data_IF_801290083371
#
_entry.id   IF_801290083371
#
_cell.length_a   1.000
_cell.length_b   1.000
_cell.length_c   1.000
_cell.angle_alpha   90.00
_cell.angle_beta   90.00
_cell.angle_gamma   90.00
#
_symmetry.space_group_name_H-M   'P 1'
#
loop_
_entity.id
_entity.type
_entity.pdbx_description
1 polymer ?
#
# COMPACT_ATOMS: atom_id res chain seq x y z
N UNK A 1 28.78 -38.58 -24.35
CA UNK A 1 29.05 -36.90 -24.21
C UNK A 1 27.81 -36.37 -24.46
N UNK A 2 27.01 -35.82 -24.61
CA UNK A 2 26.05 -35.42 -24.97
C UNK A 2 24.79 -35.12 -23.59
N UNK A 3 25.31 -35.24 -22.76
CA UNK A 3 23.97 -35.47 -20.85
C UNK A 3 24.77 -34.67 -20.12
N UNK A 4 25.10 -33.51 -20.31
CA UNK A 4 26.05 -32.35 -19.53
C UNK A 4 25.64 -31.14 -19.75
N UNK A 5 24.64 -30.34 -20.40
CA UNK A 5 24.52 -29.29 -21.10
C UNK A 5 22.60 -28.93 -20.70
N UNK A 6 22.30 -29.95 -20.40
CA UNK A 6 20.97 -29.37 -20.06
C UNK A 6 20.52 -29.22 -18.66
N UNK A 7 21.07 -29.26 -17.66
CA UNK A 7 20.84 -28.87 -16.07
C UNK A 7 20.94 -28.10 -16.62
N UNK A 8 22.00 -27.21 -16.69
CA UNK A 8 22.17 -25.49 -16.12
C UNK A 8 20.96 -24.43 -16.53
N UNK A 9 20.50 -25.07 -18.05
CA UNK A 9 19.47 -24.30 -18.12
C UNK A 9 18.30 -24.15 -17.90
N UNK A 10 17.87 -25.33 -16.93
CA UNK A 10 16.62 -25.47 -16.35
C UNK A 10 16.72 -24.61 -14.40
N UNK A 11 18.27 -25.04 -14.53
CA UNK A 11 18.32 -24.25 -12.73
C UNK A 11 18.24 -22.49 -13.13
N UNK A 12 18.59 -22.09 -14.28
CA UNK A 12 18.37 -20.59 -14.38
C UNK A 12 17.21 -20.71 -15.14
N UNK A 13 16.35 -20.92 -15.72
CA UNK A 13 15.04 -21.19 -15.68
C UNK A 13 14.41 -20.90 -14.14
N UNK A 14 14.19 -21.47 -13.22
CA UNK A 14 13.65 -21.69 -12.59
C UNK A 14 14.08 -20.33 -11.12
N UNK A 15 15.23 -19.44 -11.67
CA UNK A 15 15.54 -18.90 -10.69
C UNK A 15 14.66 -17.52 -11.38
N UNK A 16 14.66 -17.51 -12.43
CA UNK A 16 13.89 -16.34 -13.41
C UNK A 16 12.38 -16.23 -12.48
N UNK A 17 11.40 -17.46 -12.45
CA UNK A 17 9.98 -17.45 -11.95
C UNK A 17 10.18 -17.23 -10.84
N UNK A 18 10.89 -17.05 -9.61
CA UNK A 18 11.06 -16.50 -8.47
C UNK A 18 10.39 -15.15 -7.97
N UNK A 19 10.99 -13.91 -9.45
CA UNK A 19 10.61 -12.64 -9.26
C UNK A 19 9.16 -12.06 -10.13
N UNK A 20 8.16 -13.42 -10.37
CA UNK A 20 6.57 -13.16 -10.20
C UNK A 20 6.32 -12.93 -8.67
N UNK A 21 5.77 -11.60 -8.56
CA UNK A 21 5.52 -11.17 -6.93
C UNK A 21 4.42 -12.15 -7.12
N UNK A 22 4.22 -12.40 -5.80
CA UNK A 22 2.93 -13.11 -4.82
C UNK A 22 1.81 -12.27 -5.17
N UNK A 23 0.97 -12.04 -5.93
CA UNK A 23 -0.02 -11.29 -5.76
C UNK A 23 -1.11 -11.47 -4.39
N UNK A 24 -0.60 -10.44 -3.25
CA UNK A 24 -0.66 -10.49 -2.24
C UNK A 24 -2.49 -10.17 -2.46
N UNK A 25 -3.45 -11.03 -2.40
CA UNK A 25 -4.85 -11.04 -2.90
C UNK A 25 -5.41 -9.79 -1.97
N UNK A 26 -5.30 -8.26 -2.09
CA UNK A 26 -5.75 -7.23 -1.51
C UNK A 26 -6.87 -6.92 -2.59
N UNK A 27 -7.73 -6.44 -2.21
CA UNK A 27 -9.02 -6.12 -3.53
C UNK A 27 -8.75 -4.65 -4.12
N UNK A 28 -7.39 -4.10 -3.43
CA UNK A 28 -7.08 -2.80 -4.45
C UNK A 28 -5.82 -3.13 -4.91
N UNK A 29 -5.63 -2.52 -5.58
CA UNK A 29 -4.29 -2.23 -6.06
C UNK A 29 -3.80 -0.91 -6.98
N UNK A 30 -2.75 -0.29 -6.61
CA UNK A 30 -2.49 0.85 -6.91
C UNK A 30 -1.53 0.70 -8.00
N UNK A 31 -2.23 1.46 -9.29
CA UNK A 31 -2.01 1.98 -10.74
C UNK A 31 -1.55 3.35 -10.63
N UNK A 32 -0.44 3.40 -11.59
CA UNK A 32 0.25 4.35 -11.33
C UNK A 32 0.47 4.64 -13.38
N UNK A 33 -0.58 4.48 -14.06
CA UNK A 33 -0.17 4.78 -15.25
C UNK A 33 0.66 6.16 -15.67
N UNK A 34 1.72 5.96 -16.77
CA UNK A 34 2.50 7.06 -16.77
C UNK A 34 3.31 7.74 -15.84
N UNK A 35 3.39 6.80 -14.48
CA UNK A 35 3.81 7.94 -13.40
C UNK A 35 3.31 9.07 -12.82
N UNK A 36 1.62 9.01 -12.74
CA UNK A 36 0.96 9.72 -11.74
C UNK A 36 1.55 9.77 -10.68
N UNK A 37 1.07 10.90 -10.32
CA UNK A 37 0.69 11.17 -8.40
C UNK A 37 -0.26 11.33 -8.14
N UNK A 38 -0.94 12.08 -8.77
CA UNK A 38 -2.59 11.78 -8.62
C UNK A 38 -3.08 11.47 -9.05
N UNK A 39 -4.20 10.14 -8.67
CA UNK A 39 -5.00 9.31 -9.53
C UNK A 39 -6.40 9.25 -8.63
N UNK A 40 -7.43 9.99 -9.02
CA UNK A 40 -8.92 10.42 -8.61
C UNK A 40 -9.96 8.89 -9.69
N UNK A 41 -10.33 8.06 -8.57
CA UNK A 41 -11.57 6.84 -8.74
C UNK A 41 -12.71 7.41 -8.93
N UNK A 42 -13.60 7.13 -9.98
CA UNK A 42 -14.72 7.69 -9.92
C UNK A 42 -15.24 6.52 -9.14
N UNK A 43 -16.90 6.92 -8.89
CA UNK A 43 -17.27 6.20 -7.85
C UNK A 43 -17.44 4.70 -8.44
N UNK A 44 -17.97 4.18 -9.88
CA UNK A 44 -17.96 3.64 -10.18
C UNK A 44 -16.79 2.31 -10.29
N UNK A 45 -15.60 3.04 -10.29
CA UNK A 45 -14.19 2.42 -10.48
C UNK A 45 -13.69 1.74 -9.05
N UNK A 46 -14.29 2.56 -7.85
CA UNK A 46 -14.01 2.38 -6.63
C UNK A 46 -13.63 0.94 -6.09
N UNK A 47 -12.93 0.64 -5.72
CA UNK A 47 -12.70 -1.04 -4.55
C UNK A 47 -12.45 -1.09 -3.35
N UNK A 48 -13.07 -1.81 -2.88
CA UNK A 48 -12.68 -2.00 -0.89
C UNK A 48 -10.96 -1.64 -0.95
N UNK A 49 -10.94 -0.91 0.08
CA UNK A 49 -9.36 -1.10 0.04
C UNK A 49 -9.13 -2.55 1.19
N UNK A 50 -8.05 -2.74 1.06
CA UNK A 50 -7.32 -4.07 1.81
C UNK A 50 -7.28 -3.69 3.65
N UNK A 51 -7.91 -4.18 4.35
CA UNK A 51 -7.91 -3.74 5.96
C UNK A 51 -6.29 -3.87 6.38
N UNK A 52 -6.21 -2.68 6.85
CA UNK A 52 -4.94 -2.91 8.09
C UNK A 52 -5.12 -2.88 9.20
N UNK A 53 -4.44 -2.78 10.36
CA UNK A 53 -4.40 -2.28 12.26
C UNK A 53 -2.91 -2.07 12.34
N UNK A 54 -2.74 -1.40 13.63
CA UNK A 54 -1.37 -1.59 14.28
C UNK A 54 -2.32 -1.04 15.47
N UNK A 55 -0.82 -0.73 16.31
CA UNK A 55 -1.44 0.26 17.80
C UNK A 55 -1.45 1.35 17.87
N UNK A 56 -1.98 1.96 18.65
CA UNK A 56 -2.72 3.06 18.11
C UNK A 56 -1.89 3.97 19.18
N UNK A 57 -1.09 5.09 18.72
CA UNK A 57 -0.32 6.15 19.81
C UNK A 57 -0.75 6.73 20.54
N UNK A 58 -1.96 7.31 20.67
CA UNK A 58 -2.81 7.79 21.85
C UNK A 58 -3.01 7.27 22.85
N UNK A 59 -3.49 5.56 22.55
CA UNK A 59 -4.12 4.86 23.33
C UNK A 59 -3.13 3.45 23.11
N UNK A 60 -2.30 3.66 24.21
CA UNK A 60 -1.45 2.19 24.40
C UNK A 60 -1.83 1.19 24.41
N UNK A 61 -1.36 0.60 24.06
CA UNK A 61 -1.83 -1.31 24.06
C UNK A 61 -3.64 -1.53 23.17
N UNK A 62 -3.82 -0.52 22.99
CA UNK A 62 -5.40 -0.40 22.24
C UNK A 62 -5.25 -0.62 20.69
N UNK A 63 -5.60 -1.56 19.68
CA UNK A 63 -5.21 -1.74 18.23
C UNK A 63 -6.30 -0.68 17.69
N UNK A 64 -6.13 -0.15 16.73
CA UNK A 64 -6.70 0.94 15.57
C UNK A 64 -6.79 0.17 14.40
N UNK A 65 -7.79 0.13 13.58
CA UNK A 65 -8.07 -0.48 12.54
C UNK A 65 -9.01 0.03 11.68
N UNK A 66 -8.29 0.09 10.37
CA UNK A 66 -9.37 1.02 9.08
C UNK A 66 -10.70 0.53 9.53
N UNK A 67 -11.03 -0.80 9.73
CA UNK A 67 -12.54 -1.08 9.60
C UNK A 67 -13.21 -0.42 10.85
N UNK A 68 -12.65 0.43 12.26
CA UNK A 68 -13.30 1.06 12.97
C UNK A 68 -13.97 2.43 12.51
N UNK A 69 -13.47 2.50 11.64
CA UNK A 69 -14.39 4.08 10.74
C UNK A 69 -15.06 3.45 10.01
N UNK A 70 -15.60 2.57 9.64
CA UNK A 70 -16.79 1.88 8.38
C UNK A 70 -17.68 3.15 8.40
N UNK A 71 -18.56 3.35 7.11
CA UNK A 71 -19.16 4.71 7.20
C UNK A 71 -18.66 6.22 7.34
N UNK A 72 -17.08 6.06 7.74
CA UNK A 72 -16.69 7.76 7.85
C UNK A 72 -15.84 7.52 6.47
N UNK A 73 -15.63 9.57 6.41
CA UNK A 73 -14.50 9.79 5.26
C UNK A 73 -13.27 9.41 5.99
N UNK A 74 -12.34 9.01 5.29
CA UNK A 74 -10.93 8.42 6.08
C UNK A 74 -9.78 9.06 5.10
N UNK A 75 -8.80 10.23 5.78
CA UNK A 75 -7.58 10.37 5.17
C UNK A 75 -6.95 9.74 5.30
N UNK A 76 -6.02 8.85 4.80
CA UNK A 76 -4.65 7.91 5.00
C UNK A 76 -3.49 8.78 5.15
N UNK A 77 -2.36 8.73 5.31
CA UNK A 77 -1.72 9.75 5.74
C UNK A 77 -0.13 8.88 5.98
N UNK A 78 0.60 8.35 4.91
CA UNK A 78 1.87 7.65 5.84
C UNK A 78 2.90 9.09 5.18
N UNK A 79 3.69 9.17 6.82
CA UNK A 79 4.69 10.00 6.69
C UNK A 79 6.20 9.21 8.03
N UNK A 80 6.78 10.03 8.17
CA UNK A 80 8.06 9.67 9.31
C UNK A 80 8.53 10.88 9.70
N UNK A 81 8.99 11.02 10.47
CA UNK A 81 9.45 11.81 11.51
C UNK A 81 10.90 12.52 10.73
N UNK A 82 11.47 11.79 9.80
CA UNK A 82 13.24 12.51 9.29
C UNK A 82 12.16 12.83 8.04
N UNK A 83 10.95 13.26 7.45
CA UNK A 83 10.58 13.90 6.40
C UNK A 83 10.24 15.35 6.79
N UNK A 84 10.74 15.85 6.32
CA UNK A 84 10.89 17.32 6.54
C UNK A 84 9.33 17.74 5.86
N UNK A 85 9.28 17.14 4.54
CA UNK A 85 7.99 17.74 3.97
C UNK A 85 6.64 17.29 4.63
N UNK A 86 6.65 15.62 5.03
CA UNK A 86 5.49 14.97 6.05
C UNK A 86 5.45 15.86 6.99
N UNK A 87 5.95 16.74 7.95
CA UNK A 87 6.05 17.37 8.85
C UNK A 87 5.35 18.50 8.77
N UNK A 88 5.58 19.31 7.62
CA UNK A 88 5.01 20.64 6.96
C UNK A 88 3.48 20.77 6.44
N UNK A 89 3.04 19.36 6.49
CA UNK A 89 1.44 18.61 5.94
C UNK A 89 0.79 18.61 7.34
N UNK A 90 1.27 18.72 8.74
CA UNK A 90 0.64 18.18 9.79
C UNK A 90 -0.69 19.31 9.69
N UNK A 91 -0.49 20.40 9.67
CA UNK A 91 -1.09 21.78 9.98
C UNK A 91 -2.81 21.91 9.17
N UNK A 92 -1.96 21.62 7.57
CA UNK A 92 -2.62 21.38 6.77
C UNK A 92 -3.94 20.51 6.76
N UNK A 93 -2.96 19.03 7.44
CA UNK A 93 -4.03 17.81 7.68
C UNK A 93 -5.06 17.97 8.90
N UNK A 94 -4.46 18.46 9.79
CA UNK A 94 -5.09 19.50 11.00
C UNK A 94 -6.82 19.91 10.47
N UNK A 95 -6.46 20.84 9.59
CA UNK A 95 -7.33 21.73 8.91
C UNK A 95 -8.58 20.80 8.32
N UNK A 96 -8.06 19.68 7.62
CA UNK A 96 -8.54 18.90 6.96
C UNK A 96 -9.50 18.12 7.88
N UNK A 97 -8.94 17.69 8.93
CA UNK A 97 -10.22 17.13 9.96
C UNK A 97 -11.20 18.04 10.59
N UNK A 98 -10.63 19.30 10.85
CA UNK A 98 -11.75 19.83 11.32
C UNK A 98 -13.04 20.39 10.04
N UNK A 99 -12.83 19.95 9.03
CA UNK A 99 -13.84 20.40 8.23
C UNK A 99 -14.78 19.07 7.57
N UNK A 100 -14.31 18.37 8.05
CA UNK A 100 -15.01 16.90 7.67
C UNK A 100 -15.98 16.55 8.54
#
# INVERSE_FOLDING_TARGET
MRKLFAAPLCAAALLLAACSGADNGGNFAFHSPGGQTEIFYEEANRKPLAGFEGDSLLDEGQPIALSDFEGEIVVLNAWGQWCAPCRAEVDDLEQVHEHL
#
